data_IF_274236251271
#
_entry.id   IF_274236251271
#
_cell.length_a   1.000
_cell.length_b   1.000
_cell.length_c   1.000
_cell.angle_alpha   90.00
_cell.angle_beta   90.00
_cell.angle_gamma   90.00
#
_symmetry.space_group_name_H-M   'P 1'
#
loop_
_entity.id
_entity.type
_entity.pdbx_description
1 polymer ?
#
# COMPACT_ATOMS: atom_id res chain seq x y z
N UNK A 1 -0.02 -10.08 12.57
CA UNK A 1 0.34 -8.47 12.71
C UNK A 1 -0.18 -7.44 12.53
N UNK A 2 -1.40 -7.83 11.09
CA UNK A 2 -2.25 -6.82 10.94
C UNK A 2 -3.29 -6.27 12.39
N UNK A 3 -3.59 -7.44 13.30
CA UNK A 3 -4.49 -7.25 14.16
C UNK A 3 -3.98 -6.34 15.97
N UNK A 4 -2.37 -6.19 15.29
CA UNK A 4 -1.75 -5.72 16.56
C UNK A 4 -1.51 -3.66 16.48
N UNK A 5 -2.34 -3.49 16.17
CA UNK A 5 -2.81 -1.94 15.61
C UNK A 5 -1.61 -1.73 15.21
N UNK A 6 -1.80 -0.48 15.44
CA UNK A 6 -0.47 0.26 14.21
C UNK A 6 0.54 0.14 14.16
N UNK A 7 1.64 -0.75 15.29
CA UNK A 7 2.46 -1.42 15.50
C UNK A 7 2.61 -2.62 14.08
N UNK A 8 1.68 -3.08 14.05
CA UNK A 8 1.10 -4.70 13.33
C UNK A 8 1.57 -3.87 12.21
N UNK A 9 0.11 -3.06 11.85
CA UNK A 9 0.57 -2.56 10.68
C UNK A 9 1.63 -1.52 10.02
N UNK A 10 2.58 -0.88 10.61
CA UNK A 10 4.17 -0.69 10.36
C UNK A 10 5.28 -1.50 9.99
N UNK A 11 4.79 -3.10 10.95
CA UNK A 11 6.20 -4.14 10.35
C UNK A 11 5.90 -4.23 8.96
N UNK A 12 4.49 -4.76 8.54
CA UNK A 12 3.68 -5.13 7.38
C UNK A 12 4.81 -4.20 6.13
N UNK A 13 4.29 -2.64 6.48
CA UNK A 13 4.60 -1.59 5.79
C UNK A 13 6.22 -1.88 5.49
N UNK A 14 7.46 -2.24 6.83
CA UNK A 14 9.01 -2.39 7.00
C UNK A 14 9.20 -3.06 6.07
N UNK A 15 8.42 -4.88 5.98
CA UNK A 15 8.34 -5.50 5.27
C UNK A 15 8.76 -5.30 3.60
N UNK A 16 7.64 -4.84 3.09
CA UNK A 16 7.65 -4.36 1.63
C UNK A 16 8.50 -3.47 1.24
N UNK A 17 9.30 -2.47 2.34
CA UNK A 17 10.62 -2.00 2.17
C UNK A 17 11.58 -2.82 1.90
N UNK A 18 11.55 -3.63 2.75
CA UNK A 18 12.81 -4.31 3.28
C UNK A 18 12.97 -5.64 1.63
N UNK A 19 11.78 -5.70 1.03
CA UNK A 19 11.59 -6.57 -0.52
C UNK A 19 11.95 -6.02 -1.30
N UNK A 20 11.61 -4.49 -1.73
CA UNK A 20 12.28 -3.80 -2.79
C UNK A 20 13.79 -3.76 -2.30
N UNK A 21 14.03 -3.17 -1.29
CA UNK A 21 15.67 -3.39 -1.02
C UNK A 21 16.49 -4.77 -1.79
N UNK A 22 15.69 -5.93 -0.89
CA UNK A 22 16.46 -7.16 -1.79
C UNK A 22 16.16 -7.21 -3.09
N UNK A 23 15.06 -7.18 -3.57
CA UNK A 23 14.94 -6.86 -5.39
C UNK A 23 16.04 -6.66 -5.72
N UNK A 24 16.64 -4.99 -5.18
CA UNK A 24 17.42 -4.30 -5.92
C UNK A 24 18.90 -5.13 -5.40
N UNK A 25 19.20 -5.74 -4.75
CA UNK A 25 20.74 -6.31 -4.35
C UNK A 25 20.70 -7.68 -4.92
N UNK A 26 19.77 -8.24 -5.43
CA UNK A 26 19.95 -10.26 -5.27
C UNK A 26 19.21 -9.99 -7.09
N UNK A 27 18.83 -9.02 -7.71
CA UNK A 27 18.19 -9.36 -9.01
C UNK A 27 16.82 -10.58 -9.22
N UNK A 28 16.05 -10.10 -7.38
CA UNK A 28 14.97 -11.31 -7.57
C UNK A 28 13.81 -10.50 -8.25
N UNK A 29 12.67 -11.22 -8.53
CA UNK A 29 11.85 -10.79 -9.44
C UNK A 29 10.61 -11.55 -9.81
N UNK A 30 10.40 -12.49 -8.64
CA UNK A 30 9.16 -13.28 -8.84
C UNK A 30 8.25 -13.19 -9.32
N UNK A 31 7.49 -12.36 -9.66
CA UNK A 31 5.84 -12.30 -9.44
C UNK A 31 5.42 -12.55 -8.89
N UNK A 32 5.10 -13.92 -8.34
CA UNK A 32 3.99 -14.48 -7.40
C UNK A 32 4.32 -14.08 -5.97
N UNK A 33 5.13 -13.55 -5.40
CA UNK A 33 5.92 -12.79 -3.99
C UNK A 33 4.80 -11.11 -3.84
N UNK A 34 4.77 -10.31 -5.10
CA UNK A 34 4.18 -9.44 -5.07
C UNK A 34 2.71 -9.75 -5.33
N UNK A 35 2.52 -10.44 -6.47
CA UNK A 35 1.03 -11.27 -6.49
C UNK A 35 0.15 -10.99 -5.42
N UNK A 36 0.79 -12.58 -4.37
CA UNK A 36 -0.04 -12.89 -3.21
C UNK A 36 0.31 -11.38 -1.72
N UNK A 37 1.43 -10.71 -2.07
CA UNK A 37 1.18 -9.43 -1.79
C UNK A 37 0.29 -8.35 -1.35
N UNK A 38 -0.36 -7.80 -3.28
CA UNK A 38 -1.14 -7.50 -3.49
C UNK A 38 -2.78 -8.00 -3.30
N UNK A 39 -2.70 -9.69 -3.27
CA UNK A 39 -3.81 -10.14 -3.12
C UNK A 39 -4.28 -10.45 -1.40
N UNK A 40 -2.91 -10.13 -0.73
CA UNK A 40 -3.11 -9.94 0.46
C UNK A 40 -3.84 -8.93 1.55
N UNK A 41 -3.08 -7.95 0.94
CA UNK A 41 -2.79 -6.08 1.48
C UNK A 41 -3.74 -5.25 0.96
N UNK A 42 -3.79 -5.58 -0.42
CA UNK A 42 -4.64 -4.44 -1.32
C UNK A 42 -6.28 -5.08 -1.48
N UNK A 43 -6.20 -6.37 -2.03
CA UNK A 43 -7.46 -7.09 -2.72
C UNK A 43 -8.39 -7.34 -1.69
N UNK A 44 -7.89 -8.19 -0.91
CA UNK A 44 -8.22 -8.30 0.33
C UNK A 44 -9.20 -7.24 1.17
N UNK A 45 -10.50 -7.02 0.86
CA UNK A 45 -11.44 -5.76 1.75
C UNK A 45 -10.76 -5.66 3.11
N UNK A 46 -10.88 -6.49 3.58
CA UNK A 46 -11.06 -6.52 4.98
C UNK A 46 -9.03 -6.65 5.60
N UNK A 47 -8.39 -7.03 4.85
CA UNK A 47 -7.41 -6.75 5.28
C UNK A 47 -6.95 -5.73 4.56
N UNK A 48 -6.99 -4.66 3.93
CA UNK A 48 -7.16 -2.94 3.44
C UNK A 48 -7.65 -2.70 4.28
N UNK A 49 -8.73 -2.28 4.18
CA UNK A 49 -9.70 -1.74 5.96
C UNK A 49 -8.97 -1.53 7.09
N UNK A 50 -8.44 -2.60 7.62
CA UNK A 50 -7.46 -3.14 8.84
C UNK A 50 -6.36 -2.43 8.66
N UNK A 51 -5.68 -2.54 7.57
CA UNK A 51 -4.42 -1.67 8.08
C UNK A 51 -5.12 -0.17 7.59
N UNK A 52 -5.56 0.11 6.96
CA UNK A 52 -5.81 1.89 6.59
C UNK A 52 -6.40 2.54 7.82
N UNK A 53 -6.98 1.44 8.93
CA UNK A 53 -7.70 2.30 9.91
C UNK A 53 -6.55 1.88 10.77
N UNK A 54 -5.06 1.17 11.00
CA UNK A 54 -4.58 0.65 11.69
C UNK A 54 -3.61 2.06 11.98
N UNK A 55 -2.83 2.04 10.76
CA UNK A 55 -2.07 2.99 10.24
C UNK A 55 -2.25 3.27 8.72
N UNK A 56 -2.63 4.75 8.22
CA UNK A 56 -2.59 4.65 7.18
C UNK A 56 -1.35 5.51 6.79
N UNK A 57 -0.70 5.97 7.20
CA UNK A 57 0.91 6.16 6.65
C UNK A 57 1.51 4.74 6.42
N UNK A 58 1.30 3.50 7.38
CA UNK A 58 2.21 2.57 6.82
C UNK A 58 1.06 1.63 5.75
N UNK A 59 -0.17 1.78 5.42
CA UNK A 59 -0.12 1.68 4.24
C UNK A 59 -0.43 1.76 3.00
N UNK A 60 -0.34 3.45 2.97
CA UNK A 60 0.47 4.70 1.75
C UNK A 60 1.64 3.92 1.56
N UNK A 61 2.15 3.69 2.46
CA UNK A 61 3.94 3.21 2.23
C UNK A 61 3.62 1.62 1.20
N UNK A 62 2.52 0.88 1.60
CA UNK A 62 2.82 -0.22 1.35
C UNK A 62 2.34 -0.21 -0.37
N UNK A 63 1.36 0.63 -0.50
CA UNK A 63 0.69 0.66 -1.92
C UNK A 63 2.48 1.44 -2.69
N UNK A 64 2.98 2.11 -2.08
CA UNK A 64 3.88 3.10 -3.07
C UNK A 64 5.31 2.17 -3.20
N UNK A 65 5.49 1.27 -1.96
CA UNK A 65 6.38 0.22 -2.45
C UNK A 65 6.21 -0.87 -3.30
N UNK A 66 4.73 -1.22 -3.98
CA UNK A 66 4.30 -2.52 -5.18
C UNK A 66 4.47 -1.38 -6.08
N UNK A 67 4.01 0.18 -5.90
CA UNK A 67 3.95 0.29 -7.59
C UNK A 67 5.39 0.68 -8.20
N UNK A 68 6.72 1.03 -6.69
CA UNK A 68 7.79 1.29 -6.99
C UNK A 68 8.56 0.26 -7.40
N UNK A 69 7.93 -1.25 -7.35
CA UNK A 69 8.75 -2.68 -7.36
C UNK A 69 8.63 -2.78 -8.91
N UNK A 70 7.25 -2.88 -9.34
CA UNK A 70 6.71 -2.14 -10.56
C UNK A 70 7.52 -1.80 -11.30
N UNK A 71 7.54 -0.25 -11.15
CA UNK A 71 8.55 0.72 -12.07
C UNK A 71 9.86 0.69 -12.37
N UNK A 72 10.45 -0.48 -11.42
CA UNK A 72 11.86 -0.89 -11.33
C UNK A 72 11.82 -2.23 -11.96
N UNK A 73 11.13 -2.74 -12.56
CA UNK A 73 11.14 -4.29 -13.14
C UNK A 73 11.59 -5.24 -11.85
N UNK A 74 10.96 -5.30 -10.66
CA UNK A 74 10.99 -6.11 -10.04
C UNK A 74 9.64 -6.98 -9.78
N UNK A 75 8.67 -6.44 -10.44
CA UNK A 75 7.44 -6.75 -10.45
C UNK A 75 6.72 -6.85 -11.72
N UNK A 76 5.86 -7.45 -12.64
CA UNK A 76 4.91 -7.27 -13.75
C UNK A 76 4.03 -7.38 -13.01
N UNK A 77 3.14 -6.07 -12.73
CA UNK A 77 1.90 -5.94 -12.15
C UNK A 77 0.82 -6.35 -13.50
N UNK A 78 -0.31 -6.48 -13.37
CA UNK A 78 -1.28 -5.86 -14.35
C UNK A 78 -1.84 -4.49 -14.52
N UNK A 79 -1.88 -4.16 -16.01
CA UNK A 79 -2.30 -2.85 -15.76
C UNK A 79 -3.25 -2.29 -14.71
N UNK A 80 -4.29 -3.25 -14.91
CA UNK A 80 -5.23 -3.06 -13.97
C UNK A 80 -5.26 -3.07 -12.45
N UNK A 81 -4.49 -3.77 -11.83
CA UNK A 81 -3.59 -3.74 -10.65
C UNK A 81 -2.81 -2.62 -10.48
N UNK A 82 -1.95 -1.94 -11.29
CA UNK A 82 -1.27 -0.71 -11.53
C UNK A 82 -1.93 0.10 -11.13
N UNK A 83 -2.75 0.02 -11.79
CA UNK A 83 -3.96 1.56 -12.07
C UNK A 83 -4.54 1.56 -10.33
N UNK A 84 -5.55 0.19 -10.07
CA UNK A 84 -5.89 -0.03 -8.92
C UNK A 84 -4.43 0.66 -7.27
N UNK A 85 -3.72 0.46 -7.40
CA UNK A 85 -2.84 0.76 -6.62
C UNK A 85 -2.39 1.83 -6.79
N UNK A 86 -2.46 2.54 -7.75
CA UNK A 86 -2.18 4.14 -7.76
C UNK A 86 -3.37 5.06 -7.82
N UNK A 87 -4.84 4.48 -7.81
CA UNK A 87 -5.76 4.96 -7.28
C UNK A 87 -6.33 5.10 -5.55
N UNK A 88 -5.83 4.09 -5.13
CA UNK A 88 -5.44 4.03 -3.48
C UNK A 88 -4.57 4.47 -2.97
N UNK A 89 -3.27 4.33 -3.65
CA UNK A 89 -2.13 5.80 -3.29
C UNK A 89 -2.69 7.43 -3.23
N UNK A 90 -3.37 7.60 -4.51
CA UNK A 90 -3.87 9.08 -4.36
C UNK A 90 -4.76 9.40 -3.26
N UNK A 91 -6.00 8.23 -2.99
CA UNK A 91 -6.72 8.68 -2.02
C UNK A 91 -6.34 8.54 -0.43
N UNK A 92 -4.97 7.79 -0.24
CA UNK A 92 -4.32 8.07 0.94
C UNK A 92 -3.95 9.21 1.05
N UNK A 93 -2.89 10.08 0.44
CA UNK A 93 -2.19 11.14 -0.22
C UNK A 93 -3.18 12.14 0.62
N UNK A 94 -4.88 12.23 -0.47
CA UNK A 94 -5.64 12.78 0.19
C UNK A 94 -6.35 13.07 1.42
N UNK A 95 -6.19 11.80 2.02
CA UNK A 95 -6.66 11.57 3.28
C UNK A 95 -5.59 12.37 4.73
N UNK A 96 -4.45 11.81 4.21
CA UNK A 96 -3.21 12.38 5.13
C UNK A 96 -3.15 13.65 5.04
N UNK A 97 -2.94 14.17 3.99
CA UNK A 97 -2.87 15.73 3.64
C UNK A 97 -4.00 16.45 4.34
N UNK A 98 -5.59 16.41 4.46
CA UNK A 98 -6.81 16.47 5.09
C UNK A 98 -7.35 17.29 3.84
N UNK A 99 -6.69 16.84 2.55
CA UNK A 99 -8.24 17.65 1.40
C UNK A 99 -9.37 16.69 1.00
N UNK A 100 -9.86 15.45 2.25
CA UNK A 100 -10.65 15.29 2.16
C UNK A 100 -12.29 16.48 2.41
N UNK A 101 -12.97 16.51 1.47
CA UNK A 101 -14.21 17.61 1.52
C UNK A 101 -14.34 18.28 2.82
N UNK A 102 -13.37 19.52 2.32
CA UNK A 102 -13.82 20.70 2.82
C UNK A 102 -14.75 21.54 2.29
N UNK A 103 -16.43 20.68 2.66
CA UNK A 103 -17.45 21.00 2.61
C UNK A 103 -18.68 20.81 3.51
N UNK A 104 -18.29 20.85 4.70
CA UNK A 104 -19.12 21.14 5.82
C UNK A 104 -19.97 22.61 6.41
N UNK A 105 -20.79 22.89 5.70
CA UNK A 105 -21.36 24.58 5.90
C UNK A 105 -21.45 24.66 7.77
N UNK A 106 -20.62 25.21 8.39
CA UNK A 106 -21.30 26.14 9.46
C UNK A 106 -22.92 26.10 9.32
N UNK A 107 -23.06 25.83 10.62
CA UNK A 107 -24.75 25.73 10.81
C UNK A 107 -24.90 27.18 11.90
N UNK A 108 -25.07 28.51 11.22
CA UNK A 108 -25.39 29.41 11.98
C UNK A 108 -26.90 28.71 12.83
#
# INVERSE_FOLDING_TARGET
MAAQGSGGAYEISTRMTALVGWGATTNFSDNWVWDQAAETYVNDEEMAATLRKNNPQAFSNVLRRMIEAHGRGMWDASPELLAQLRGLYGEMDDELEGVGSGGGKKKK
#
